data_IF_964363321683
#
_entry.id   IF_964363321683
#
_cell.length_a   1.000
_cell.length_b   1.000
_cell.length_c   1.000
_cell.angle_alpha   90.00
_cell.angle_beta   90.00
_cell.angle_gamma   90.00
#
_symmetry.space_group_name_H-M   'P 1'
#
loop_
_entity.id
_entity.type
_entity.pdbx_description
1 polymer ?
#
# COMPACT_ATOMS: atom_id res chain seq x y z
N UNK A 1 38.92 52.04 -40.78
CA UNK A 1 39.13 51.11 -41.49
C UNK A 1 38.75 50.07 -39.62
N UNK A 2 38.23 49.35 -39.71
CA UNK A 2 37.01 48.75 -38.81
C UNK A 2 37.19 49.10 -37.34
N UNK A 3 35.48 48.81 -37.20
CA UNK A 3 34.76 49.12 -36.16
C UNK A 3 35.76 48.15 -35.21
N UNK A 4 35.28 48.79 -33.66
CA UNK A 4 35.39 48.18 -32.34
C UNK A 4 34.26 48.49 -31.56
N UNK A 5 33.51 47.51 -31.02
CA UNK A 5 32.74 47.81 -30.26
C UNK A 5 33.27 47.85 -28.72
N UNK A 6 32.58 48.91 -28.10
CA UNK A 6 33.22 48.93 -26.51
C UNK A 6 32.16 48.36 -25.71
N UNK A 7 31.94 47.09 -25.54
CA UNK A 7 31.04 46.42 -24.56
C UNK A 7 31.64 47.09 -23.05
N UNK A 8 31.21 47.98 -22.28
CA UNK A 8 31.36 48.18 -20.61
C UNK A 8 30.55 46.63 -19.95
N UNK A 9 31.47 46.18 -19.50
CA UNK A 9 30.50 45.02 -18.99
C UNK A 9 31.00 45.75 -16.91
N UNK A 10 29.66 45.67 -16.89
CA UNK A 10 29.54 45.85 -15.80
C UNK A 10 29.40 44.81 -14.28
N UNK A 11 30.29 44.54 -13.91
CA UNK A 11 30.12 42.94 -12.62
C UNK A 11 28.84 44.05 -11.63
N UNK A 12 27.76 43.58 -11.73
CA UNK A 12 27.15 43.17 -10.38
C UNK A 12 26.98 41.76 -9.74
N UNK A 13 27.43 41.62 -8.66
CA UNK A 13 27.74 40.58 -8.12
C UNK A 13 26.08 40.24 -7.37
N UNK A 14 25.84 39.57 -8.00
CA UNK A 14 24.09 39.08 -7.02
C UNK A 14 24.17 37.92 -6.95
N UNK A 15 24.46 37.52 -4.92
CA UNK A 15 24.35 36.62 -4.04
C UNK A 15 23.00 35.67 -4.77
N UNK A 16 22.77 35.01 -5.31
CA UNK A 16 21.74 33.86 -5.60
C UNK A 16 21.06 33.31 -4.42
N UNK A 17 20.13 33.87 -3.65
CA UNK A 17 19.72 33.19 -2.27
C UNK A 17 19.00 32.36 -3.13
N UNK A 18 18.85 31.07 -3.16
CA UNK A 18 17.87 30.23 -3.90
C UNK A 18 16.75 30.28 -3.10
N UNK A 19 15.57 30.76 -3.28
CA UNK A 19 14.11 31.06 -3.34
C UNK A 19 13.59 29.41 -4.08
N UNK A 20 13.09 28.52 -2.54
CA UNK A 20 13.00 26.65 -3.22
C UNK A 20 11.61 27.32 -3.12
N UNK A 21 10.79 27.76 -4.55
CA UNK A 21 9.69 27.98 -4.66
C UNK A 21 9.24 26.83 -5.20
N UNK A 22 8.75 25.70 -4.46
CA UNK A 22 7.81 24.53 -4.96
C UNK A 22 6.51 25.04 -5.43
N UNK A 23 6.68 25.26 -6.85
CA UNK A 23 5.55 25.13 -7.60
C UNK A 23 4.36 23.80 -7.35
N UNK A 24 3.46 24.66 -6.33
CA UNK A 24 2.26 24.01 -6.68
C UNK A 24 1.62 23.87 -7.86
N UNK A 25 1.96 22.31 -8.35
CA UNK A 25 1.51 22.16 -9.70
C UNK A 25 0.08 22.33 -9.03
N UNK A 26 -1.17 23.07 -9.23
CA UNK A 26 -2.32 23.09 -9.32
C UNK A 26 -2.51 21.70 -10.50
N UNK A 27 -3.54 20.29 -9.87
CA UNK A 27 -3.46 19.25 -10.28
C UNK A 27 -4.98 19.63 -10.94
N UNK A 28 -4.93 19.74 -12.18
CA UNK A 28 -6.45 20.16 -12.75
C UNK A 28 -7.08 18.76 -12.81
N UNK A 29 -7.79 18.21 -11.79
CA UNK A 29 -8.85 17.04 -12.15
C UNK A 29 -9.95 17.46 -12.88
N UNK A 30 -10.31 16.91 -13.71
CA UNK A 30 -11.84 16.83 -14.37
C UNK A 30 -13.01 15.83 -13.92
N UNK A 31 -13.64 16.22 -12.91
CA UNK A 31 -14.39 15.58 -12.44
C UNK A 31 -16.22 15.77 -13.51
N UNK A 32 -16.22 14.47 -13.58
CA UNK A 32 -17.87 14.40 -14.62
C UNK A 32 -18.89 14.22 -13.47
N UNK A 33 -19.16 15.20 -12.28
CA UNK A 33 -19.91 15.59 -11.01
C UNK A 33 -21.77 14.28 -11.32
N UNK A 34 -21.92 14.02 -12.42
CA UNK A 34 -23.19 13.54 -12.12
C UNK A 34 -23.69 12.30 -13.03
N UNK A 35 -22.52 11.47 -13.03
CA UNK A 35 -22.58 9.86 -13.48
C UNK A 35 -21.95 9.04 -12.34
N UNK A 36 -22.69 8.18 -11.29
CA UNK A 36 -22.40 7.18 -11.35
C UNK A 36 -22.08 6.19 -12.17
N UNK A 37 -20.80 5.64 -12.69
CA UNK A 37 -20.46 4.59 -13.43
C UNK A 37 -20.50 3.33 -13.18
N UNK A 38 -21.37 2.52 -13.78
CA UNK A 38 -21.97 1.26 -13.16
C UNK A 38 -20.46 0.06 -12.75
N UNK A 39 -19.27 1.11 -13.74
CA UNK A 39 -18.05 0.22 -12.99
C UNK A 39 -17.90 0.44 -11.88
N UNK A 40 -17.55 1.35 -11.28
CA UNK A 40 -17.50 1.37 -10.01
C UNK A 40 -18.32 0.96 -9.04
N UNK A 41 -19.76 0.40 -9.06
CA UNK A 41 -20.03 -0.08 -8.41
C UNK A 41 -20.30 -1.91 -8.29
N UNK A 42 -19.14 -1.80 -7.98
CA UNK A 42 -18.80 -3.79 -8.03
C UNK A 42 -19.14 -3.75 -6.51
N UNK A 43 -18.60 -2.83 -5.46
CA UNK A 43 -18.86 -3.72 -3.87
C UNK A 43 -20.78 -3.56 -3.57
N UNK A 44 -21.02 -2.89 -4.23
CA UNK A 44 -22.64 -2.29 -4.19
C UNK A 44 -23.04 -4.09 -4.94
N UNK A 45 -22.51 -4.38 -6.15
CA UNK A 45 -22.91 -5.36 -7.03
C UNK A 45 -23.11 -6.85 -5.87
N UNK A 46 -21.90 -6.95 -5.45
CA UNK A 46 -21.41 -8.40 -4.73
C UNK A 46 -21.87 -8.24 -3.09
N UNK A 47 -21.84 -7.25 -2.60
CA UNK A 47 -22.28 -6.78 -1.29
C UNK A 47 -23.54 -6.44 -0.48
N UNK A 48 -24.51 -6.25 -1.69
CA UNK A 48 -25.34 -4.81 -1.07
C UNK A 48 -25.39 -3.86 -0.96
N UNK A 49 -26.25 -3.14 -1.24
CA UNK A 49 -26.04 -1.59 -0.71
C UNK A 49 -25.89 -1.50 0.34
N UNK A 50 -25.32 -0.59 0.53
CA UNK A 50 -24.90 0.06 2.07
C UNK A 50 -25.93 0.78 2.62
N UNK A 51 -26.06 0.52 3.91
CA UNK A 51 -27.76 0.67 5.18
C UNK A 51 -26.34 1.03 6.23
N UNK A 52 -27.07 2.52 6.79
CA UNK A 52 -26.25 3.20 7.75
C UNK A 52 -27.00 3.52 9.35
N UNK A 53 -26.90 3.60 9.98
CA UNK A 53 -27.49 4.62 11.18
C UNK A 53 -26.66 5.94 11.61
N UNK A 54 -27.50 6.99 11.93
CA UNK A 54 -26.55 7.73 12.89
C UNK A 54 -25.67 7.20 14.21
N UNK A 55 -24.93 7.37 14.64
CA UNK A 55 -23.91 7.28 15.66
C UNK A 55 -22.58 7.04 15.67
N UNK A 56 -21.76 6.42 16.84
CA UNK A 56 -20.32 6.20 16.28
C UNK A 56 -20.12 4.41 16.83
N UNK A 57 -19.50 4.28 15.65
CA UNK A 57 -19.36 2.65 14.97
C UNK A 57 -17.81 2.44 14.81
N UNK A 58 -17.28 1.37 15.73
CA UNK A 58 -16.28 0.93 15.51
C UNK A 58 -15.96 -0.41 15.36
N UNK A 59 -14.53 -0.72 14.71
CA UNK A 59 -14.29 -2.32 14.66
C UNK A 59 -13.21 -2.27 14.51
N UNK A 60 -12.52 -3.39 14.57
CA UNK A 60 -11.28 -4.06 14.55
C UNK A 60 -11.18 -5.33 14.18
N UNK A 61 -10.61 -5.63 13.12
CA UNK A 61 -9.98 -7.26 12.76
C UNK A 61 -9.71 -8.13 13.89
N UNK A 62 -9.67 -9.75 13.88
CA UNK A 62 -9.04 -10.68 14.90
C UNK A 62 -7.39 -10.77 14.17
N UNK A 63 -7.13 -10.30 13.24
CA UNK A 63 -5.78 -10.32 12.54
C UNK A 63 -5.13 -8.46 13.01
N UNK A 64 -4.22 -8.56 13.69
CA UNK A 64 -3.59 -7.55 13.29
C UNK A 64 -2.27 -7.87 12.79
N UNK A 65 -2.41 -7.05 11.48
CA UNK A 65 -0.94 -7.05 10.67
C UNK A 65 -0.14 -6.72 11.10
N UNK A 66 1.21 -7.26 10.73
CA UNK A 66 2.95 -6.77 11.11
C UNK A 66 3.08 -6.01 10.18
N UNK A 67 4.09 -4.94 10.48
CA UNK A 67 4.76 -3.88 10.35
C UNK A 67 5.92 -4.45 9.27
N UNK A 68 6.21 -4.14 8.14
CA UNK A 68 7.74 -4.70 7.49
C UNK A 68 8.02 -3.31 7.05
N UNK A 69 9.32 -3.36 7.14
CA UNK A 69 10.55 -2.62 5.92
C UNK A 69 9.85 -3.02 4.48
N UNK A 70 9.55 -2.07 3.60
CA UNK A 70 8.96 -2.61 2.65
C UNK A 70 10.21 -2.89 1.76
N UNK A 71 11.39 -2.97 1.62
CA UNK A 71 12.47 -3.53 0.84
C UNK A 71 12.28 -2.08 -0.45
N UNK A 72 12.94 -1.16 -0.18
CA UNK A 72 12.99 -0.56 -1.44
C UNK A 72 13.49 -1.21 -2.68
N UNK A 73 13.06 -1.42 -3.83
CA UNK A 73 14.08 -1.61 -4.89
C UNK A 73 14.82 -1.23 -5.36
N UNK A 74 15.24 0.09 -5.22
CA UNK A 74 17.08 0.54 -5.55
C UNK A 74 17.70 0.34 -4.23
N UNK A 75 17.42 -0.58 -2.83
CA UNK A 75 18.08 -0.91 -1.65
C UNK A 75 18.70 -2.08 -2.42
N UNK A 76 20.25 -2.41 -1.93
CA UNK A 76 21.02 -3.89 -2.16
C UNK A 76 20.78 -4.48 -0.95
N UNK A 77 19.81 -4.05 0.11
CA UNK A 77 19.92 -4.82 1.24
C UNK A 77 19.57 -6.37 1.21
N UNK A 78 18.77 -6.73 0.32
CA UNK A 78 18.39 -8.35 -0.28
C UNK A 78 19.34 -9.27 -0.77
N UNK A 79 20.44 -8.77 -1.33
CA UNK A 79 21.68 -9.60 -1.96
C UNK A 79 23.26 -8.99 -1.82
N UNK A 80 23.23 -7.53 -1.03
CA UNK A 80 24.11 -7.19 -0.59
C UNK A 80 24.14 -6.55 1.24
N UNK A 81 25.27 -7.17 1.77
CA UNK A 81 25.28 -6.74 3.37
C UNK A 81 26.33 -5.34 3.20
N UNK A 82 26.70 -4.19 4.30
CA UNK A 82 27.00 -3.56 4.18
C UNK A 82 28.45 -3.52 5.27
N UNK A 83 28.08 -4.58 6.05
CA UNK A 83 29.29 -5.29 6.30
C UNK A 83 29.69 -6.73 5.72
N UNK A 84 30.59 -6.76 5.25
CA UNK A 84 31.14 -7.76 4.15
C UNK A 84 31.70 -9.01 4.94
N UNK A 85 31.42 -9.33 6.22
CA UNK A 85 31.71 -10.57 6.91
C UNK A 85 30.30 -10.91 7.20
N UNK A 86 29.60 -10.29 6.81
CA UNK A 86 28.01 -10.81 6.77
C UNK A 86 26.90 -11.11 5.58
N UNK A 87 26.31 -12.31 6.04
CA UNK A 87 25.51 -12.54 4.47
C UNK A 87 24.45 -11.73 4.34
N UNK A 88 23.72 -11.50 3.05
CA UNK A 88 22.29 -10.75 2.69
C UNK A 88 21.55 -11.74 2.97
N UNK A 89 19.77 -11.14 2.92
CA UNK A 89 19.09 -12.37 2.70
C UNK A 89 18.91 -13.45 2.24
N UNK A 90 19.20 -12.85 0.55
CA UNK A 90 19.06 -13.92 -0.41
C UNK A 90 20.27 -14.40 -0.72
N UNK A 91 21.68 -14.42 -0.54
CA UNK A 91 22.77 -15.19 -0.21
C UNK A 91 22.79 -16.54 0.94
N UNK A 92 22.04 -15.64 2.44
CA UNK A 92 21.75 -16.89 3.23
C UNK A 92 21.33 -17.95 2.51
N UNK A 93 19.76 -17.64 1.74
CA UNK A 93 18.98 -18.39 0.98
C UNK A 93 19.65 -19.22 0.14
N UNK A 94 21.12 -18.80 -0.64
CA UNK A 94 21.33 -20.11 -1.59
C UNK A 94 22.31 -20.48 -1.00
N UNK A 95 22.77 -20.45 0.27
CA UNK A 95 23.72 -21.38 1.18
C UNK A 95 22.71 -21.96 1.83
N UNK A 96 21.94 -21.86 1.71
CA UNK A 96 20.87 -22.21 2.87
C UNK A 96 20.14 -24.42 1.99
N UNK A 97 19.80 -23.99 0.41
CA UNK A 97 19.34 -24.55 -0.14
C UNK A 97 20.55 -25.88 -0.64
N UNK A 98 21.48 -24.53 -0.98
CA UNK A 98 23.43 -25.55 -1.17
C UNK A 98 23.71 -26.65 -0.18
N UNK A 99 23.22 -26.18 0.78
CA UNK A 99 23.42 -27.14 2.54
C UNK A 99 22.32 -28.30 2.73
N UNK A 100 21.16 -28.07 2.14
CA UNK A 100 19.98 -29.14 2.32
C UNK A 100 20.10 -29.64 1.21
N UNK A 101 20.28 -28.66 0.01
CA UNK A 101 19.85 -29.91 -1.40
C UNK A 101 20.85 -30.24 -2.41
N UNK A 102 22.13 -29.20 -1.81
CA UNK A 102 23.72 -29.56 -2.75
C UNK A 102 23.50 -29.07 -4.18
N UNK A 103 22.53 -28.10 -4.47
CA UNK A 103 22.35 -26.93 -5.71
C UNK A 103 22.43 -25.60 -5.22
N UNK A 104 23.48 -24.83 -5.89
CA UNK A 104 23.41 -23.29 -4.95
C UNK A 104 22.33 -22.82 -6.50
N UNK A 105 21.22 -22.18 -5.91
CA UNK A 105 20.31 -21.67 -6.55
C UNK A 105 20.87 -19.84 -7.74
N UNK A 106 21.72 -19.52 -7.03
CA UNK A 106 21.54 -18.30 -7.65
C UNK A 106 21.07 -17.04 -7.61
N UNK A 107 20.24 -17.12 -7.00
CA UNK A 107 19.14 -16.31 -6.40
C UNK A 107 19.51 -14.57 -5.93
N UNK A 108 20.63 -14.66 -5.15
CA UNK A 108 21.32 -13.33 -4.85
C UNK A 108 22.12 -12.45 -5.72
N UNK A 109 22.82 -13.53 -6.55
CA UNK A 109 23.34 -13.03 -7.63
C UNK A 109 22.57 -12.99 -9.24
N UNK A 110 21.08 -13.54 -9.47
CA UNK A 110 20.06 -13.18 -9.95
C UNK A 110 18.94 -12.00 -9.41
N UNK A 111 18.91 -11.88 -8.38
CA UNK A 111 18.61 -10.20 -8.24
C UNK A 111 19.53 -8.98 -8.25
N UNK A 112 20.88 -9.55 -8.07
CA UNK A 112 21.55 -7.92 -8.24
C UNK A 112 21.66 -7.72 -9.87
N UNK A 113 21.64 -8.95 -10.60
CA UNK A 113 22.11 -8.43 -12.00
C UNK A 113 20.80 -8.32 -12.89
N UNK A 114 19.38 -9.07 -12.85
CA UNK A 114 18.42 -8.93 -13.07
C UNK A 114 17.36 -8.12 -12.85
N UNK A 115 16.84 -8.27 -11.42
CA UNK A 115 15.93 -7.63 -10.94
C UNK A 115 16.41 -6.19 -10.57
N UNK A 116 17.68 -6.29 -10.13
CA UNK A 116 18.17 -4.52 -9.30
C UNK A 116 18.06 -3.29 -10.18
N UNK A 117 17.49 -1.89 -10.10
CA UNK A 117 17.77 -0.70 -10.94
C UNK A 117 18.10 -0.03 -9.39
N UNK A 118 19.36 0.46 -9.53
CA UNK A 118 19.74 1.77 -9.07
C UNK A 118 19.31 3.06 -9.11
N UNK A 119 18.53 3.24 -10.38
CA UNK A 119 17.54 4.16 -11.21
C UNK A 119 15.89 4.02 -10.79
N UNK A 120 15.59 2.96 -10.09
CA UNK A 120 14.50 3.00 -9.78
C UNK A 120 13.57 3.93 -8.82
N UNK A 121 12.22 4.10 -8.78
CA UNK A 121 11.54 4.98 -7.91
C UNK A 121 11.73 5.08 -6.43
N UNK A 122 12.60 5.93 -5.64
CA UNK A 122 12.29 5.73 -4.07
C UNK A 122 11.51 5.01 -3.05
N UNK A 123 9.74 5.24 -3.90
CA UNK A 123 8.85 4.54 -3.27
C UNK A 123 8.20 3.15 -3.76
N UNK A 124 9.00 2.92 -4.79
CA UNK A 124 9.27 1.27 -5.16
C UNK A 124 9.71 0.22 -4.08
N UNK A 125 8.79 -1.12 -4.06
CA UNK A 125 9.49 -2.04 -3.51
C UNK A 125 8.46 -3.25 -3.05
N UNK A 126 7.98 -3.73 -1.95
CA UNK A 126 7.49 -4.72 -1.23
C UNK A 126 6.53 -4.41 -0.71
N UNK A 127 5.69 -2.98 -0.91
CA UNK A 127 4.25 -2.39 -0.07
C UNK A 127 3.40 -3.70 -0.49
N UNK A 128 2.93 -4.03 -1.24
CA UNK A 128 2.20 -4.62 -1.99
C UNK A 128 2.05 -6.18 -1.44
N UNK A 129 3.49 -6.64 -1.69
CA UNK A 129 3.47 -8.19 -0.94
C UNK A 129 3.56 -8.23 0.06
N UNK A 130 4.12 -7.42 1.15
CA UNK A 130 3.99 -7.09 2.54
C UNK A 130 2.27 -6.83 2.85
N UNK A 131 1.34 -6.29 2.14
CA UNK A 131 0.15 -5.82 2.80
C UNK A 131 -0.57 -7.31 2.97
N UNK A 132 -0.13 -8.26 1.83
CA UNK A 132 -0.96 -9.54 1.86
C UNK A 132 -0.19 -10.39 2.76
N UNK A 133 1.10 -10.32 2.91
CA UNK A 133 1.71 -11.35 3.76
C UNK A 133 1.44 -11.02 4.97
N UNK A 134 1.18 -10.14 5.44
CA UNK A 134 0.93 -9.28 7.01
C UNK A 134 -0.35 -10.35 7.39
N UNK A 135 -1.43 -9.89 6.53
CA UNK A 135 -2.62 -10.43 6.93
C UNK A 135 -2.87 -12.20 6.70
N UNK A 136 -1.83 -12.66 5.72
CA UNK A 136 -2.16 -14.03 5.38
C UNK A 136 -1.05 -15.51 6.39
N UNK A 137 -0.17 -14.35 6.93
CA UNK A 137 1.19 -15.09 8.01
C UNK A 137 0.85 -14.74 9.18
N UNK A 138 1.47 -15.45 10.14
CA UNK A 138 2.17 -14.86 11.56
C UNK A 138 3.12 -14.20 11.44
N UNK A 139 3.67 -13.12 11.93
CA UNK A 139 4.77 -12.33 12.11
C UNK A 139 6.34 -13.28 12.69
N UNK A 140 7.31 -13.29 11.52
CA UNK A 140 8.57 -13.72 12.15
C UNK A 140 9.01 -12.93 13.46
N UNK A 141 9.17 -13.79 14.78
CA UNK A 141 9.42 -12.96 16.12
C UNK A 141 10.85 -13.21 16.81
N UNK A 142 11.70 -14.02 16.02
CA UNK A 142 12.95 -14.18 16.17
C UNK A 142 13.66 -15.13 15.29
N UNK A 143 15.07 -14.55 15.53
CA UNK A 143 16.14 -15.66 15.11
C UNK A 143 15.63 -17.14 14.52
N UNK A 144 16.10 -17.14 13.39
CA UNK A 144 15.96 -19.50 13.30
C UNK A 144 17.32 -19.36 12.92
N UNK A 145 17.59 -20.75 13.37
CA UNK A 145 18.81 -21.15 12.48
C UNK A 145 18.48 -22.43 11.71
N UNK A 146 19.21 -22.53 10.51
CA UNK A 146 18.61 -23.73 9.72
C UNK A 146 20.02 -23.94 8.92
N UNK A 147 20.64 -25.15 9.46
CA UNK A 147 22.02 -25.81 8.38
C UNK A 147 23.09 -24.57 8.52
N UNK A 148 23.13 -24.79 10.08
CA UNK A 148 23.90 -23.52 10.83
C UNK A 148 24.19 -22.36 10.10
N UNK A 149 23.17 -21.77 9.28
CA UNK A 149 23.16 -20.52 8.80
C UNK A 149 22.12 -19.14 10.26
N UNK A 150 21.86 -18.59 10.51
CA UNK A 150 20.84 -17.66 11.06
C UNK A 150 20.72 -16.64 10.40
N UNK A 151 19.46 -16.74 10.01
CA UNK A 151 18.19 -15.84 9.80
C UNK A 151 17.75 -15.06 10.69
N UNK A 152 17.73 -13.82 10.33
CA UNK A 152 17.44 -12.87 11.47
C UNK A 152 15.41 -12.78 11.12
N UNK A 153 14.92 -11.61 12.19
CA UNK A 153 13.10 -11.55 11.41
C UNK A 153 13.71 -10.88 10.52
N UNK A 154 14.16 -9.84 9.70
CA UNK A 154 14.72 -9.10 8.55
C UNK A 154 14.63 -10.30 7.35
N UNK A 155 15.68 -10.92 7.86
CA UNK A 155 16.00 -11.94 6.38
C UNK A 155 14.77 -12.74 6.63
N UNK A 156 13.71 -13.17 7.75
CA UNK A 156 12.65 -14.11 7.31
C UNK A 156 11.12 -13.64 6.46
N UNK A 157 11.44 -11.61 6.79
CA UNK A 157 10.35 -10.96 6.25
C UNK A 157 10.79 -10.66 4.71
N UNK A 158 11.99 -10.66 4.84
CA UNK A 158 12.53 -10.46 3.63
C UNK A 158 12.06 -11.25 2.26
N UNK A 159 12.18 -12.51 2.53
CA UNK A 159 12.45 -13.98 2.13
C UNK A 159 10.71 -14.61 1.74
N UNK A 160 10.04 -13.98 2.89
CA UNK A 160 8.50 -14.27 2.55
C UNK A 160 7.78 -13.24 1.85
N UNK A 161 8.53 -12.07 1.72
CA UNK A 161 7.73 -10.86 0.83
C UNK A 161 8.24 -10.92 -0.36
N UNK A 162 9.56 -11.89 -0.60
CA UNK A 162 9.56 -11.78 -2.18
C UNK A 162 8.78 -12.97 -2.61
N UNK A 163 8.30 -14.17 -1.98
CA UNK A 163 7.56 -14.50 -2.22
C UNK A 163 6.31 -14.50 -2.75
N UNK A 164 5.51 -13.57 -2.25
CA UNK A 164 4.43 -12.53 -3.07
C UNK A 164 4.40 -11.51 -4.01
N UNK A 165 5.93 -11.12 -4.30
CA UNK A 165 5.69 -10.05 -4.89
C UNK A 165 4.95 -10.27 -6.71
N UNK A 166 5.02 -11.55 -7.27
CA UNK A 166 3.66 -11.68 -7.81
C UNK A 166 2.46 -12.19 -8.00
N UNK A 167 2.36 -12.19 -6.23
CA UNK A 167 1.03 -12.41 -6.00
C UNK A 167 -0.24 -12.47 -7.01
N UNK A 168 -0.86 -13.76 -6.70
CA UNK A 168 -1.98 -13.48 -7.82
C UNK A 168 -2.93 -13.76 -6.82
N UNK A 169 -4.66 -13.91 -8.29
CA UNK A 169 -6.00 -14.37 -6.77
C UNK A 169 -6.61 -12.84 -5.92
N UNK A 170 -5.87 -12.20 -5.92
CA UNK A 170 -6.77 -11.17 -5.90
C UNK A 170 -7.87 -10.20 -6.15
N UNK A 171 -8.80 -9.70 -5.59
CA UNK A 171 -9.70 -8.80 -6.31
C UNK A 171 -9.67 -7.33 -5.77
N UNK A 172 -9.61 -6.94 -6.98
CA UNK A 172 -9.78 -5.51 -6.52
C UNK A 172 -10.79 -4.55 -7.11
N UNK A 173 -11.14 -3.65 -6.44
CA UNK A 173 -12.05 -2.49 -6.25
C UNK A 173 -11.96 -1.18 -6.95
N UNK A 174 -12.32 -0.46 -7.91
CA UNK A 174 -11.66 0.67 -8.07
C UNK A 174 -10.24 0.05 -9.05
N UNK A 175 -9.88 1.10 -9.83
CA UNK A 175 -9.03 0.82 -10.90
C UNK A 175 -7.48 1.84 -10.20
N UNK A 176 -6.35 1.36 -11.11
CA UNK A 176 -5.54 2.16 -10.36
C UNK A 176 -5.04 3.53 -10.95
N UNK A 177 -4.87 4.83 -10.36
CA UNK A 177 -4.80 5.58 -10.85
C UNK A 177 -3.17 6.19 -11.11
N UNK A 178 -2.88 5.45 -12.51
CA UNK A 178 -1.45 5.93 -13.09
C UNK A 178 -0.98 7.24 -13.17
N UNK A 179 -2.26 7.98 -13.57
CA UNK A 179 -2.26 9.52 -14.37
C UNK A 179 -2.75 9.69 -16.22
N UNK A 180 -3.16 8.72 -16.20
CA UNK A 180 -3.73 8.45 -17.28
C UNK A 180 -4.96 9.35 -17.70
N UNK A 181 -5.46 9.58 -18.73
CA UNK A 181 -5.95 10.03 -19.55
C UNK A 181 -7.81 10.03 -19.04
N UNK A 182 -7.94 8.71 -18.80
CA UNK A 182 -8.83 7.65 -18.73
C UNK A 182 -9.29 7.39 -17.58
N UNK A 183 -8.12 7.85 -16.42
CA UNK A 183 -8.37 7.29 -15.55
C UNK A 183 -9.25 8.37 -14.79
N UNK A 184 -9.72 7.59 -13.83
CA UNK A 184 -11.18 8.29 -12.71
C UNK A 184 -10.71 8.49 -11.72
N UNK A 185 -10.71 9.76 -11.20
CA UNK A 185 -10.11 10.18 -10.05
C UNK A 185 -11.32 9.58 -8.73
N UNK A 186 -12.42 9.39 -9.00
CA UNK A 186 -13.32 9.10 -7.94
C UNK A 186 -13.87 7.71 -8.29
N UNK A 187 -12.54 6.92 -8.59
CA UNK A 187 -13.62 5.41 -8.96
C UNK A 187 -13.82 4.21 -7.51
N UNK A 188 -13.40 5.09 -6.52
CA UNK A 188 -13.68 4.45 -5.10
C UNK A 188 -14.86 5.85 -4.64
N UNK A 189 -15.79 5.54 -4.59
CA UNK A 189 -16.87 5.91 -3.91
C UNK A 189 -16.96 5.83 -2.68
N UNK A 190 -17.50 7.04 -2.05
CA UNK A 190 -17.96 6.80 -0.08
C UNK A 190 -18.25 5.40 0.02
N UNK A 191 -19.35 5.41 -0.66
CA UNK A 191 -20.33 4.48 -0.22
C UNK A 191 -19.70 2.64 -0.53
N UNK A 192 -19.10 2.87 -1.53
CA UNK A 192 -18.23 1.57 -1.52
C UNK A 192 -17.64 1.37 -0.55
N UNK A 193 -16.69 2.84 -0.02
CA UNK A 193 -15.62 2.26 0.53
C UNK A 193 -16.34 2.09 1.77
N UNK A 194 -17.33 2.29 2.20
CA UNK A 194 -17.70 2.18 3.54
C UNK A 194 -18.48 0.57 3.67
N UNK A 195 -19.02 0.37 2.66
CA UNK A 195 -19.72 -1.12 2.29
C UNK A 195 -18.40 -1.60 2.60
N UNK A 196 -17.63 -1.77 1.86
CA UNK A 196 -16.59 -2.98 2.01
C UNK A 196 -16.32 -2.85 3.52
N UNK A 197 -15.95 -1.75 4.15
CA UNK A 197 -15.22 -1.55 5.53
C UNK A 197 -16.36 -2.23 6.26
N UNK A 198 -17.41 -2.45 6.47
CA UNK A 198 -18.45 -2.77 6.93
C UNK A 198 -18.52 -4.27 6.55
N UNK A 199 -18.55 -4.50 5.53
CA UNK A 199 -18.36 -6.11 5.23
C UNK A 199 -16.99 -6.71 5.96
N UNK A 200 -16.15 -6.43 5.92
CA UNK A 200 -15.21 -6.88 5.86
C UNK A 200 -14.44 -6.50 7.58
N UNK A 201 -14.25 -5.57 8.01
CA UNK A 201 -14.35 -4.87 9.37
C UNK A 201 -15.53 -5.06 10.68
N UNK A 202 -16.56 -5.32 10.20
CA UNK A 202 -17.70 -5.15 10.92
C UNK A 202 -18.56 -6.61 11.14
N UNK A 203 -18.58 -7.31 10.02
CA UNK A 203 -19.17 -8.88 9.57
C UNK A 203 -18.09 -9.81 9.67
N UNK A 204 -16.99 -10.08 8.69
CA UNK A 204 -16.05 -10.79 8.93
C UNK A 204 -14.85 -10.91 9.56
N UNK A 205 -14.73 -9.72 10.41
CA UNK A 205 -13.77 -9.42 11.52
C UNK A 205 -12.67 -9.77 10.68
N UNK A 206 -12.04 -9.23 9.44
CA UNK A 206 -11.36 -9.44 8.71
C UNK A 206 -10.67 -8.30 8.52
N UNK A 207 -9.04 -7.84 8.29
CA UNK A 207 -8.73 -6.75 7.39
C UNK A 207 -9.28 -6.32 5.97
N UNK A 208 -8.61 -5.66 5.46
CA UNK A 208 -8.86 -5.52 4.01
C UNK A 208 -7.37 -4.77 3.45
N UNK A 209 -7.22 -4.86 2.19
CA UNK A 209 -6.03 -4.05 2.21
C UNK A 209 -6.61 -2.65 1.00
N UNK A 210 -5.89 -1.67 1.10
CA UNK A 210 -6.40 -0.29 0.45
C UNK A 210 -4.63 0.57 -0.21
N UNK A 211 -5.00 1.06 -1.46
CA UNK A 211 -3.99 1.92 -1.82
C UNK A 211 -5.01 3.19 -0.95
N UNK A 212 -4.22 3.84 -0.48
CA UNK A 212 -4.68 5.04 0.31
C UNK A 212 -5.03 6.10 -0.07
N UNK A 213 -4.24 6.43 -0.90
CA UNK A 213 -4.57 7.87 -2.01
C UNK A 213 -4.39 8.22 -2.96
N UNK A 214 -5.25 8.64 -3.86
CA UNK A 214 -4.79 8.61 -5.41
C UNK A 214 -3.79 9.09 -5.89
N UNK A 215 -2.59 8.75 -5.63
CA UNK A 215 -1.35 9.77 -6.12
C UNK A 215 -0.35 8.62 -7.09
N UNK A 216 0.43 9.41 -7.85
CA UNK A 216 1.91 8.20 -8.74
C UNK A 216 2.58 6.71 -7.72
N UNK A 217 2.27 7.54 -6.65
CA UNK A 217 3.33 6.31 -5.98
C UNK A 217 1.89 5.65 -5.25
N UNK A 218 2.13 4.01 -5.52
CA UNK A 218 1.27 3.59 -5.13
C UNK A 218 1.33 2.70 -3.83
N UNK A 219 0.89 2.47 -2.34
CA UNK A 219 0.97 2.28 -1.44
C UNK A 219 -0.38 1.48 -0.81
N UNK A 220 -0.23 0.23 -0.73
CA UNK A 220 -0.76 -0.57 -0.21
C UNK A 220 -0.53 -0.93 0.98
N UNK A 221 -1.74 -0.86 1.45
CA UNK A 221 -1.43 -0.76 3.31
C UNK A 221 -2.50 -2.03 3.73
N UNK A 222 -2.64 -2.56 4.85
CA UNK A 222 -4.02 -3.26 5.04
C UNK A 222 -4.51 -2.36 6.53
N UNK A 223 -5.63 -2.72 6.49
CA UNK A 223 -6.33 -1.80 7.28
C UNK A 223 -7.03 -2.75 8.22
N UNK A 224 -7.07 -2.76 9.32
CA UNK A 224 -7.66 -3.50 10.23
C UNK A 224 -8.20 -2.77 11.22
N UNK A 225 -8.19 -1.38 11.53
CA UNK A 225 -9.35 -0.46 12.90
C UNK A 225 -9.90 0.50 11.79
N UNK A 226 -11.10 0.46 12.13
CA UNK A 226 -12.03 1.56 11.90
C UNK A 226 -12.83 1.73 12.87
N UNK A 227 -13.17 3.63 12.54
CA UNK A 227 -14.24 4.16 13.60
C UNK A 227 -15.26 5.13 12.32
N UNK A 228 -16.33 4.82 12.61
CA UNK A 228 -17.04 6.01 11.68
C UNK A 228 -18.04 6.68 12.80
N UNK A 229 -18.33 7.81 12.53
CA UNK A 229 -18.84 8.96 13.26
C UNK A 229 -20.19 9.39 12.19
N UNK A 230 -21.08 9.31 12.19
CA UNK A 230 -22.46 9.62 11.28
C UNK A 230 -23.08 10.25 11.76
N UNK A 231 -23.56 11.49 11.17
CA UNK A 231 -24.28 12.73 11.57
C UNK A 231 -25.62 12.25 10.96
N UNK A 232 -27.15 12.56 11.45
CA UNK A 232 -27.85 13.02 10.07
C UNK A 232 -27.79 14.66 10.23
N UNK A 233 -28.12 15.17 8.82
CA UNK A 233 -28.08 15.79 8.25
C UNK A 233 -29.44 16.70 8.36
N UNK A 234 -29.83 16.32 7.25
CA UNK A 234 -31.34 16.23 7.01
C UNK A 234 -31.76 14.69 6.92
N UNK A 235 -33.24 14.56 5.75
CA UNK A 235 -33.77 13.96 5.84
C UNK A 235 -33.72 12.98 4.47
N UNK A 236 -32.48 13.51 3.94
CA UNK A 236 -31.62 12.29 2.71
C UNK A 236 -30.42 12.72 3.02
N UNK A 237 -29.74 13.08 4.26
CA UNK A 237 -28.50 13.57 4.03
C UNK A 237 -27.73 12.92 5.39
N UNK A 238 -26.79 12.42 5.08
CA UNK A 238 -25.71 11.79 6.56
C UNK A 238 -24.58 12.37 5.70
N UNK A 239 -23.56 13.10 7.30
CA UNK A 239 -22.19 13.40 7.34
C UNK A 239 -21.40 12.64 7.86
N UNK A 240 -20.42 11.67 7.26
CA UNK A 240 -19.49 10.99 8.01
C UNK A 240 -17.87 11.56 8.52
N UNK A 241 -17.44 10.95 9.23
CA UNK A 241 -16.10 11.29 9.19
C UNK A 241 -15.24 10.00 10.06
N UNK A 242 -14.51 9.19 8.86
CA UNK A 242 -13.60 7.99 9.65
C UNK A 242 -12.52 8.11 10.06
N UNK A 243 -11.96 7.30 10.83
CA UNK A 243 -10.92 7.21 10.71
C UNK A 243 -10.07 5.86 10.67
N UNK A 244 -9.74 5.65 9.63
CA UNK A 244 -9.21 4.40 9.04
C UNK A 244 -7.37 3.75 9.69
N UNK A 245 -7.58 2.87 10.22
CA UNK A 245 -6.02 2.66 11.03
C UNK A 245 -5.48 1.39 10.53
N UNK A 246 -4.16 1.50 10.22
CA UNK A 246 -3.21 0.26 9.03
C UNK A 246 -2.11 0.41 9.37
N UNK A 247 -1.53 -0.79 9.09
CA UNK A 247 0.07 -1.16 9.47
C UNK A 247 0.50 -0.16 8.18
N UNK A 248 1.67 0.28 8.93
CA UNK A 248 3.06 0.87 8.44
C UNK A 248 4.28 0.30 8.14
N UNK A 249 4.47 0.92 6.65
CA UNK A 249 5.70 0.29 5.98
C UNK A 249 7.13 0.66 6.46
N UNK A 250 6.74 1.98 7.00
CA UNK A 250 7.69 3.01 7.16
C UNK A 250 8.27 2.92 8.85
N UNK A 251 8.58 1.67 8.76
CA UNK A 251 9.72 1.43 10.40
C UNK A 251 10.99 1.65 10.23
N UNK A 252 11.75 1.90 11.41
CA UNK A 252 13.14 2.47 10.81
C UNK A 252 14.42 1.26 10.90
N UNK A 253 14.03 0.16 11.49
CA UNK A 253 14.46 -0.94 11.82
C UNK A 253 13.74 -2.57 10.76
N UNK A 254 14.83 -2.96 10.04
CA UNK A 254 13.96 -4.05 9.46
C UNK A 254 13.70 -5.49 10.26
N UNK A 255 14.08 -5.69 11.07
CA UNK A 255 13.73 -6.50 12.48
C UNK A 255 13.00 -6.00 13.32
N UNK A 256 11.97 -4.85 13.31
CA UNK A 256 10.95 -4.01 14.09
C UNK A 256 10.10 -5.38 14.04
N UNK A 257 9.06 -5.16 15.20
CA UNK A 257 8.70 -6.62 15.86
C UNK A 257 7.25 -5.90 16.00
N UNK A 258 5.79 -6.83 15.41
CA UNK A 258 4.47 -5.66 15.98
C UNK A 258 3.92 -4.95 14.68
N UNK A 259 3.15 -3.87 15.29
CA UNK A 259 2.48 -3.05 14.14
C UNK A 259 2.57 -1.61 14.36
N UNK A 260 3.55 -0.65 13.53
CA UNK A 260 3.28 0.88 13.57
C UNK A 260 2.17 1.03 12.97
N UNK A 261 1.32 1.78 13.92
CA UNK A 261 0.02 2.18 13.35
C UNK A 261 0.55 3.50 12.57
N UNK A 262 -0.70 3.59 11.44
CA UNK A 262 -1.14 5.11 10.92
C UNK A 262 -2.20 5.32 10.52
N UNK A 263 -2.69 6.27 11.16
CA UNK A 263 -4.38 6.74 10.74
C UNK A 263 -4.67 7.81 9.42
N UNK A 264 -6.03 7.59 8.72
CA UNK A 264 -5.85 8.41 7.91
C UNK A 264 -7.43 8.73 8.01
N UNK A 265 -7.68 9.84 7.63
CA UNK A 265 -9.29 10.47 8.19
C UNK A 265 -9.63 10.80 6.90
N UNK A 266 -10.49 10.42 6.61
CA UNK A 266 -11.67 11.02 5.61
C UNK A 266 -13.02 11.31 6.13
N UNK A 267 -13.32 12.27 5.33
CA UNK A 267 -15.06 12.88 5.29
C UNK A 267 -15.75 12.34 4.08
N UNK A 268 -17.03 12.04 4.51
CA UNK A 268 -18.10 12.32 2.91
C UNK A 268 -19.41 12.45 3.40
N UNK A 269 -20.10 12.50 2.15
CA UNK A 269 -21.31 12.77 2.80
C UNK A 269 -22.49 11.57 2.19
N UNK A 270 -23.62 10.58 2.53
CA UNK A 270 -24.19 10.22 1.93
C UNK A 270 -25.41 10.57 1.93
N UNK A 271 -26.29 10.10 0.75
CA UNK A 271 -27.31 10.13 0.11
C UNK A 271 -28.20 9.71 0.07
N UNK A 272 -29.58 9.40 0.57
CA UNK A 272 -30.74 8.38 0.29
C UNK A 272 -31.66 8.90 0.95
N UNK A 273 -32.73 7.25 1.31
CA UNK A 273 -33.73 7.65 2.47
C UNK A 273 -33.76 7.36 3.39
N UNK A 274 -33.74 8.04 4.66
CA UNK A 274 -34.26 7.36 5.97
C UNK A 274 -35.33 6.58 5.74
N UNK A 275 -35.28 5.39 6.53
CA UNK A 275 -36.29 4.25 6.54
C UNK A 275 -36.41 3.95 7.95
N UNK A 276 -36.52 4.88 8.90
CA UNK A 276 -36.63 4.66 10.65
C UNK A 276 -35.51 5.19 11.01
N UNK A 277 -34.34 4.37 11.73
CA UNK A 277 -33.31 4.89 12.38
C UNK A 277 -32.09 4.49 11.32
N UNK A 278 -32.87 3.96 9.66
CA UNK A 278 -31.62 3.49 8.56
C UNK A 278 -31.34 4.66 7.60
N UNK A 279 -30.60 4.96 7.10
CA UNK A 279 -30.29 5.87 5.76
C UNK A 279 -29.97 4.45 4.50
N UNK A 280 -31.08 4.43 3.90
CA UNK A 280 -30.81 3.58 2.77
C UNK A 280 -29.86 4.47 1.55
N UNK A 281 -28.58 3.95 1.44
CA UNK A 281 -28.04 5.27 1.03
C UNK A 281 -27.92 4.86 -0.81
N UNK A 282 -28.03 5.40 -1.88
CA UNK A 282 -28.37 5.39 -2.98
C UNK A 282 -26.93 6.65 -3.43
N UNK A 283 -26.65 6.96 -3.20
CA UNK A 283 -25.30 8.13 -3.71
C UNK A 283 -24.40 8.70 -2.80
N UNK A 284 -23.21 8.83 -2.69
CA UNK A 284 -22.12 9.35 -1.64
C UNK A 284 -21.12 10.38 -2.52
N UNK A 285 -20.91 11.69 -1.86
CA UNK A 285 -19.44 12.44 -2.37
C UNK A 285 -18.20 12.35 -1.31
N UNK A 286 -17.10 12.46 -1.85
CA UNK A 286 -16.11 13.15 -0.59
C UNK A 286 -16.16 14.64 -0.89
N UNK A 287 -15.81 14.98 0.49
CA UNK A 287 -15.89 16.14 0.76
C UNK A 287 -15.07 16.51 1.38
N UNK A 288 -14.47 17.81 1.71
CA UNK A 288 -13.00 18.31 2.07
C UNK A 288 -11.75 18.06 1.64
N UNK A 289 -11.04 17.40 2.48
CA UNK A 289 -10.16 17.33 2.18
C UNK A 289 -9.51 15.82 1.12
N UNK A 290 -10.93 15.09 1.87
CA UNK A 290 -10.99 13.60 1.33
C UNK A 290 -11.51 13.77 -0.31
N UNK A 291 -11.61 15.09 -0.70
CA UNK A 291 -11.79 14.85 -2.23
C UNK A 291 -10.67 14.97 -3.20
N UNK A 292 -9.74 14.69 -2.54
CA UNK A 292 -8.15 14.84 -2.87
C UNK A 292 -7.16 13.64 -2.15
N UNK A 293 -7.61 13.69 -1.05
CA UNK A 293 -6.97 12.16 -0.06
C UNK A 293 -7.81 11.46 0.29
N UNK A 294 -8.32 10.44 -0.37
CA UNK A 294 -9.23 9.28 -0.40
C UNK A 294 -8.59 7.61 -0.90
N UNK A 295 -9.03 6.66 -0.45
CA UNK A 295 -8.42 5.31 -1.22
C UNK A 295 -8.82 5.70 -3.46
N UNK A 296 -7.40 4.79 -3.38
CA UNK A 296 -7.30 4.54 -4.95
C UNK A 296 -7.96 3.41 -5.16
N UNK A 297 -7.60 2.36 -4.86
CA UNK A 297 -8.29 1.29 -4.76
C UNK A 297 -8.40 0.42 -3.48
N UNK A 298 -9.84 -0.18 -3.73
CA UNK A 298 -9.52 -1.64 -2.02
C UNK A 298 -9.44 -3.39 -2.74
N UNK A 299 -8.72 -3.78 -1.90
CA UNK A 299 -8.02 -5.40 -2.52
C UNK A 299 -9.33 -6.23 -1.19
N UNK A 300 -9.83 -7.29 -1.53
CA UNK A 300 -10.00 -8.44 -0.96
C UNK A 300 -8.88 -9.63 -1.31
N UNK A 301 -8.94 -10.40 -0.69
CA UNK A 301 -7.79 -11.66 -0.55
C UNK A 301 -8.48 -12.91 0.27
N UNK A 302 -8.72 -13.70 -0.48
CA UNK A 302 -9.20 -15.26 -0.50
C UNK A 302 -7.83 -15.74 0.99
N UNK A 303 -8.27 -16.78 1.44
CA UNK A 303 -7.36 -17.20 2.67
C UNK A 303 -6.20 -17.83 2.63
N UNK A 304 -6.36 -18.01 0.91
CA UNK A 304 -4.95 -18.53 0.39
C UNK A 304 -4.69 -17.79 -1.08
N UNK A 305 -3.67 -17.25 -1.57
CA UNK A 305 -3.41 -17.13 -3.00
C UNK A 305 -2.41 -17.61 -3.49
N UNK A 306 -2.10 -17.48 -4.79
CA UNK A 306 -0.78 -18.35 -5.58
C UNK A 306 -0.05 -17.04 -5.50
N UNK A 307 0.94 -17.35 -4.71
CA UNK A 307 2.16 -16.76 -4.59
C UNK A 307 3.30 -17.19 -5.29
N UNK A 308 3.85 -15.71 -6.13
CA UNK A 308 5.16 -15.98 -7.39
C UNK A 308 6.07 -14.57 -6.84
N UNK A 309 7.49 -15.09 -7.57
CA UNK A 309 8.35 -14.06 -7.47
C UNK A 309 9.15 -13.81 -8.44
N UNK A 310 9.55 -12.09 -8.39
CA UNK A 310 10.09 -12.20 -9.47
C UNK A 310 11.52 -12.49 -10.09
N UNK A 311 12.17 -13.20 -8.83
CA UNK A 311 12.98 -14.05 -8.98
C UNK A 311 13.18 -15.53 -9.14
N UNK A 312 13.03 -16.17 -10.36
CA UNK A 312 13.06 -16.90 -10.87
C UNK A 312 13.71 -18.38 -10.34
N UNK A 313 14.72 -18.12 -9.35
CA UNK A 313 15.37 -18.90 -8.42
C UNK A 313 14.77 -19.37 -6.89
N UNK A 314 14.11 -18.29 -6.24
CA UNK A 314 13.07 -18.49 -5.30
C UNK A 314 12.36 -19.76 -5.45
N UNK A 315 12.58 -20.74 -5.15
CA UNK A 315 11.47 -21.96 -4.82
C UNK A 315 10.69 -21.21 -3.72
N UNK A 316 9.59 -21.37 -3.89
CA UNK A 316 8.30 -20.73 -2.53
C UNK A 316 8.30 -22.09 -1.45
N UNK A 317 8.64 -23.33 -1.86
CA UNK A 317 8.21 -24.32 -1.05
C UNK A 317 9.55 -24.42 -0.26
N UNK A 318 10.70 -23.98 -0.81
CA UNK A 318 12.16 -23.65 0.11
C UNK A 318 11.98 -22.56 1.18
N UNK A 319 11.37 -21.56 0.60
CA UNK A 319 11.21 -20.68 1.57
C UNK A 319 10.29 -21.03 2.82
N UNK A 320 9.32 -21.25 2.37
CA UNK A 320 8.21 -22.17 3.68
C UNK A 320 9.20 -23.20 4.47
N UNK A 321 9.37 -23.57 3.99
CA UNK A 321 10.39 -25.05 5.07
C UNK A 321 11.20 -23.92 6.49
N UNK A 322 11.98 -23.53 5.61
CA UNK A 322 12.80 -22.18 5.89
C UNK A 322 11.87 -21.39 7.07
N UNK A 323 10.83 -20.93 7.16
CA UNK A 323 9.86 -20.40 7.83
C UNK A 323 9.18 -21.48 9.01
N UNK A 324 9.10 -22.68 8.79
CA UNK A 324 8.44 -23.43 9.46
C UNK A 324 9.39 -23.97 10.81
#
# INVERSE_FOLDING_TARGET
MQNLMIIAILFIAFACKSNNDQTVVEKIIYKDNDKIHEKYQQVTKEFGPLSVQEGEFSSKSKIIPWSSWWFPSKDKFLFENSDSTKLAPLQKYDLYVERTYGEDPGAAFYEETEIYDPSEVNWAGLCHAWAVASVLHPEPKHNIRKKNITFSIADQKALLLKSYEEVSDLKYYGDRYDGGFDDEYDDVFPEQFHRFAQVFLFDQKLPFLMDYDPSYPVWTVPVFEIKFKINKVDQNTAHVKTWVTTASSFVEDPNFLGTKKSVKYYEYELFGTWIGPNLLVVNSKWVNDAVYDHPDFLIAYPDKVKRASRNKKLEITMIDELNQ
#
